data_IF_181380324611
#
_entry.id   IF_181380324611
#
_cell.length_a   1.000
_cell.length_b   1.000
_cell.length_c   1.000
_cell.angle_alpha   90.00
_cell.angle_beta   90.00
_cell.angle_gamma   90.00
#
_symmetry.space_group_name_H-M   'P 1'
#
loop_
_entity.id
_entity.type
_entity.pdbx_description
1 polymer ?
#
# COMPACT_ATOMS: atom_id res chain seq x y z
N UNK A 1 -18.46 -0.66 -9.10
CA UNK A 1 -17.91 -1.22 -7.71
C UNK A 1 -17.71 -0.72 -6.56
N UNK A 2 -17.54 -1.35 -5.38
CA UNK A 2 -18.30 -1.00 -4.21
C UNK A 2 -16.47 -1.44 -3.37
N UNK A 3 -16.16 -0.50 -3.11
CA UNK A 3 -14.49 -0.67 -2.95
C UNK A 3 -13.72 0.11 -1.09
N UNK A 4 -13.48 -0.89 -0.94
CA UNK A 4 -13.18 -0.11 0.75
C UNK A 4 -11.70 -0.17 0.54
N UNK A 5 -11.64 1.14 0.93
CA UNK A 5 -9.86 1.56 1.24
C UNK A 5 -9.41 1.88 2.48
N UNK A 6 -8.80 0.55 3.24
CA UNK A 6 -8.27 0.85 4.77
C UNK A 6 -6.31 1.30 3.93
N UNK A 7 -6.77 2.96 5.34
CA UNK A 7 -5.66 3.46 5.19
C UNK A 7 -5.47 4.46 4.45
N UNK A 8 -7.28 4.98 3.59
CA UNK A 8 -7.83 6.33 2.80
C UNK A 8 -7.05 7.63 3.26
N UNK A 9 -6.69 7.92 5.05
CA UNK A 9 -6.34 9.10 4.95
C UNK A 9 -4.77 9.37 4.87
N UNK A 10 -4.12 8.63 4.27
CA UNK A 10 -2.76 8.65 4.31
C UNK A 10 -1.96 9.18 2.88
N UNK A 11 -1.36 9.42 2.11
CA UNK A 11 -0.64 10.25 1.37
C UNK A 11 -1.18 9.15 0.13
N UNK A 12 -1.15 7.83 0.06
CA UNK A 12 -1.42 6.88 -1.32
C UNK A 12 -2.79 6.66 -1.00
N UNK A 13 -3.80 6.98 0.09
CA UNK A 13 -4.70 6.47 -0.03
C UNK A 13 -6.07 7.65 -0.01
N UNK A 14 -5.57 8.15 0.32
CA UNK A 14 -6.09 9.97 -1.12
C UNK A 14 -6.10 9.80 -1.73
N UNK A 15 -5.02 9.68 -2.84
CA UNK A 15 -5.13 9.74 -4.32
C UNK A 15 -5.77 8.58 -4.76
N UNK A 16 -5.54 6.96 -4.52
CA UNK A 16 -6.44 5.91 -4.57
C UNK A 16 -7.87 6.45 -4.27
N UNK A 17 -8.64 7.09 -3.16
CA UNK A 17 -9.94 7.67 -2.90
C UNK A 17 -10.25 8.31 -4.12
N UNK A 18 -9.42 9.20 -4.52
CA UNK A 18 -9.57 10.17 -5.54
C UNK A 18 -9.64 9.35 -6.42
N UNK A 19 -8.73 9.14 -7.39
CA UNK A 19 -8.77 7.69 -8.21
C UNK A 19 -10.03 7.40 -8.56
N UNK A 20 -10.58 6.39 -7.30
CA UNK A 20 -12.04 5.45 -7.55
C UNK A 20 -12.84 6.40 -7.62
N UNK A 21 -13.11 7.37 -7.23
CA UNK A 21 -14.00 8.09 -7.32
C UNK A 21 -14.14 8.61 -8.71
N UNK A 22 -12.92 9.06 -8.95
CA UNK A 22 -13.13 10.01 -10.63
C UNK A 22 -13.18 8.32 -11.72
N UNK A 23 -13.17 7.07 -11.30
CA UNK A 23 -13.80 6.34 -11.91
C UNK A 23 -15.12 5.64 -11.76
N UNK A 24 -15.81 6.38 -11.11
CA UNK A 24 -17.27 6.40 -10.41
C UNK A 24 -17.54 5.16 -9.92
N UNK A 25 -16.46 4.71 -9.33
CA UNK A 25 -16.52 3.64 -8.01
C UNK A 25 -17.75 4.03 -6.42
N UNK A 26 -18.28 3.37 -5.85
CA UNK A 26 -18.96 3.70 -4.78
C UNK A 26 -17.65 3.01 -3.52
N UNK A 27 -17.00 4.41 -2.90
CA UNK A 27 -15.90 4.19 -1.81
C UNK A 27 -16.19 4.47 -0.51
N UNK A 28 -15.83 3.16 0.35
CA UNK A 28 -15.68 3.58 2.24
C UNK A 28 -14.29 3.69 2.28
N UNK A 29 -14.19 4.97 2.52
CA UNK A 29 -12.81 5.42 3.08
C UNK A 29 -12.59 5.48 4.49
N UNK A 30 -11.81 4.13 5.02
CA UNK A 30 -11.39 3.68 6.34
C UNK A 30 -10.56 4.40 6.95
N UNK A 31 -10.39 5.00 8.03
CA UNK A 31 -9.41 6.00 8.91
C UNK A 31 -9.86 5.98 9.87
N UNK A 32 -8.86 6.71 10.92
CA UNK A 32 -9.04 6.74 12.57
C UNK A 32 -9.67 8.22 12.61
N UNK A 33 -9.58 9.01 12.09
CA UNK A 33 -9.95 10.37 11.80
C UNK A 33 -10.46 10.59 10.62
N UNK A 34 -12.15 10.65 10.87
CA UNK A 34 -13.14 10.64 9.94
C UNK A 34 -13.36 12.00 9.94
N UNK A 35 -13.79 12.56 11.01
CA UNK A 35 -13.89 14.42 10.90
C UNK A 35 -12.76 14.94 10.05
N UNK A 36 -11.21 14.32 10.00
CA UNK A 36 -10.22 15.20 9.27
C UNK A 36 -10.28 14.88 7.71
N UNK A 37 -11.54 14.11 7.19
CA UNK A 37 -10.95 13.43 5.91
C UNK A 37 -11.42 14.72 5.33
N UNK A 38 -10.32 14.70 4.08
CA UNK A 38 -10.50 15.76 3.43
C UNK A 38 -10.95 15.76 1.90
N UNK A 39 -11.83 14.58 1.64
CA UNK A 39 -12.14 14.74 0.69
C UNK A 39 -13.75 14.71 0.73
N UNK A 40 -14.47 15.09 -0.21
CA UNK A 40 -16.19 15.22 -0.18
C UNK A 40 -16.75 14.91 -1.88
N UNK A 41 -17.40 13.57 -1.37
CA UNK A 41 -18.07 13.12 -2.61
C UNK A 41 -19.32 12.86 -2.79
N UNK A 42 -19.97 12.45 -3.34
CA UNK A 42 -21.62 12.16 -3.44
C UNK A 42 -21.82 10.06 -2.87
N UNK A 43 -20.48 10.07 -3.70
CA UNK A 43 -19.96 8.57 -4.25
C UNK A 43 -18.92 7.73 -3.16
N UNK A 44 -18.82 9.10 -2.27
CA UNK A 44 -17.82 8.74 -0.53
C UNK A 44 -18.41 8.65 0.58
N UNK A 45 -18.51 6.98 1.36
CA UNK A 45 -18.71 6.94 2.89
C UNK A 45 -17.23 7.04 3.66
N UNK A 46 -16.95 7.78 4.59
CA UNK A 46 -16.14 8.39 5.80
C UNK A 46 -16.37 6.93 6.71
N UNK A 47 -15.82 5.74 6.86
CA UNK A 47 -15.61 5.11 8.04
C UNK A 47 -14.82 5.43 9.10
N UNK A 48 -15.19 5.59 9.83
CA UNK A 48 -14.27 5.56 11.57
C UNK A 48 -14.22 4.20 12.20
N UNK A 49 -12.80 3.90 11.80
CA UNK A 49 -12.29 2.53 12.07
C UNK A 49 -10.95 2.42 12.64
N UNK A 50 -10.66 1.86 13.38
CA UNK A 50 -9.03 1.32 13.95
C UNK A 50 -9.03 -0.69 13.46
N UNK A 51 -8.07 -0.53 12.81
CA UNK A 51 -7.45 -1.48 11.88
C UNK A 51 -7.22 -2.77 13.60
N UNK A 52 -7.02 -2.08 14.84
CA UNK A 52 -7.37 -3.10 15.51
C UNK A 52 -8.54 -3.15 16.54
N UNK A 53 -9.38 -2.68 15.64
CA UNK A 53 -10.93 -3.11 16.62
C UNK A 53 -11.71 -3.70 15.08
N UNK A 54 -11.49 -4.88 15.45
CA UNK A 54 -12.20 -5.87 14.55
C UNK A 54 -13.88 -5.70 14.14
N UNK A 55 -14.57 -5.67 15.00
CA UNK A 55 -15.98 -4.98 15.04
C UNK A 55 -16.31 -3.83 13.50
N UNK A 56 -14.99 -2.73 14.19
CA UNK A 56 -15.27 -1.63 13.13
C UNK A 56 -14.70 -1.69 12.28
N UNK A 57 -13.65 -2.89 11.95
CA UNK A 57 -13.07 -3.09 10.50
C UNK A 57 -14.32 -4.22 9.97
N UNK A 58 -14.85 -5.04 10.29
CA UNK A 58 -15.93 -5.80 9.25
C UNK A 58 -17.19 -5.11 9.36
N UNK A 59 -17.87 -3.68 10.06
CA UNK A 59 -18.59 -3.03 9.60
C UNK A 59 -18.43 -2.28 8.27
N UNK A 60 -16.67 -1.93 8.28
CA UNK A 60 -16.44 -1.26 7.26
C UNK A 60 -16.14 -2.35 5.71
N UNK A 61 -16.23 -3.38 5.94
CA UNK A 61 -16.04 -4.37 4.57
C UNK A 61 -17.43 -5.03 4.45
N UNK A 62 -18.30 -4.44 5.25
CA UNK A 62 -19.82 -4.83 4.88
C UNK A 62 -20.21 -4.71 3.49
N UNK A 63 -20.69 -5.09 2.58
CA UNK A 63 -20.99 -5.40 0.81
C UNK A 63 -20.11 -4.55 0.20
N UNK A 64 -18.53 -4.96 0.55
CA UNK A 64 -18.13 -4.83 -0.49
C UNK A 64 -17.89 -5.54 -1.65
N UNK A 65 -17.46 -5.16 -3.10
CA UNK A 65 -16.98 -6.17 -3.76
C UNK A 65 -15.08 -6.07 -3.79
N UNK A 66 -14.55 -5.39 -3.42
CA UNK A 66 -12.94 -5.47 -2.71
C UNK A 66 -12.58 -4.64 -2.02
N UNK A 67 -11.65 -4.66 -1.70
CA UNK A 67 -10.70 -3.92 -0.58
C UNK A 67 -9.42 -3.97 -0.86
N UNK A 68 -9.23 -2.79 -0.47
CA UNK A 68 -8.07 -2.07 -1.24
C UNK A 68 -7.30 -1.67 0.46
N UNK A 69 -5.64 -2.06 0.53
CA UNK A 69 -4.95 -1.60 2.41
C UNK A 69 -3.94 -0.49 1.85
N UNK A 70 -3.87 0.42 2.08
CA UNK A 70 -2.79 1.49 1.59
C UNK A 70 -2.06 2.03 3.10
N UNK A 71 -2.67 0.72 4.32
CA UNK A 71 -2.18 0.68 5.62
C UNK A 71 -0.36 1.49 5.21
N UNK A 72 -0.04 1.92 6.84
CA UNK A 72 1.52 2.53 7.27
C UNK A 72 1.83 3.30 7.95
N UNK A 73 2.75 3.13 8.45
CA UNK A 73 3.34 3.42 9.68
C UNK A 73 4.56 4.32 9.68
N UNK A 74 4.73 5.39 10.29
CA UNK A 74 6.10 5.80 10.32
C UNK A 74 7.23 4.82 10.78
N UNK A 75 8.12 5.14 10.55
CA UNK A 75 9.28 4.20 10.78
C UNK A 75 9.64 4.36 12.31
N UNK A 76 9.76 3.10 13.17
CA UNK A 76 9.67 3.33 14.50
C UNK A 76 11.01 1.67 14.82
N UNK A 77 11.64 1.91 16.01
CA UNK A 77 11.96 0.88 16.64
C UNK A 77 11.69 0.19 17.37
N UNK A 78 10.24 0.59 18.01
CA UNK A 78 9.44 -0.10 18.89
C UNK A 78 8.89 -1.45 17.70
N UNK A 79 8.61 -2.73 18.65
CA UNK A 79 7.69 -3.46 17.46
C UNK A 79 5.95 -2.43 17.14
N UNK A 80 5.71 -3.38 15.85
CA UNK A 80 4.91 -2.85 15.60
C UNK A 80 3.80 -4.26 14.87
N UNK A 81 2.30 -4.37 15.11
CA UNK A 81 1.47 -5.13 14.36
C UNK A 81 0.59 -4.57 13.54
N UNK A 82 0.54 -3.20 12.89
CA UNK A 82 -0.60 -2.95 12.40
C UNK A 82 -0.76 -3.10 11.13
N UNK A 83 -0.05 -4.19 10.05
CA UNK A 83 0.08 -4.52 9.23
C UNK A 83 -0.45 -6.00 9.36
N UNK A 84 -0.19 -6.83 10.03
CA UNK A 84 -0.47 -8.08 10.23
C UNK A 84 -1.72 -7.99 10.68
N UNK A 85 -2.01 -7.79 12.07
CA UNK A 85 -3.36 -7.86 13.09
C UNK A 85 -4.43 -6.80 11.96
N UNK A 86 -3.97 -6.06 11.41
CA UNK A 86 -4.74 -4.74 10.97
C UNK A 86 -5.21 -5.67 9.25
N UNK A 87 -4.62 -6.37 8.85
CA UNK A 87 -5.09 -7.47 7.81
C UNK A 87 -5.55 -8.94 8.16
N UNK A 88 -4.81 -9.29 9.14
CA UNK A 88 -5.69 -10.25 9.74
C UNK A 88 -7.64 -10.12 10.22
N UNK A 89 -7.92 -8.87 10.42
CA UNK A 89 -8.83 -8.83 10.85
C UNK A 89 -9.69 -8.22 9.88
N UNK A 90 -9.57 -7.18 8.43
CA UNK A 90 -9.88 -7.36 7.18
C UNK A 90 -10.11 -8.99 6.63
N UNK A 91 -9.29 -9.96 6.35
CA UNK A 91 -9.13 -10.99 6.33
C UNK A 91 -10.37 -11.80 6.63
N UNK A 92 -10.57 -12.09 7.78
CA UNK A 92 -11.24 -12.05 8.42
C UNK A 92 -12.84 -11.88 8.37
N UNK A 93 -13.15 -10.57 8.44
CA UNK A 93 -14.33 -10.05 8.19
C UNK A 93 -14.64 -9.66 6.41
N UNK A 94 -13.55 -10.04 5.27
CA UNK A 94 -14.02 -10.52 3.98
C UNK A 94 -14.22 -11.90 4.20
N UNK A 95 -13.86 -13.04 4.74
CA UNK A 95 -14.09 -14.17 4.74
C UNK A 95 -15.50 -14.62 5.38
N UNK A 96 -16.36 -13.50 5.91
CA UNK A 96 -17.56 -13.93 7.00
C UNK A 96 -18.55 -12.64 5.82
N UNK A 97 -18.05 -11.94 5.35
CA UNK A 97 -18.69 -11.45 3.90
C UNK A 97 -18.82 -12.11 2.89
N UNK A 98 -18.40 -12.91 2.61
CA UNK A 98 -17.71 -13.49 1.36
C UNK A 98 -17.36 -12.56 0.22
N UNK A 99 -16.34 -11.39 0.84
CA UNK A 99 -15.52 -10.86 -0.58
C UNK A 99 -14.25 -11.59 -0.78
N UNK A 100 -14.07 -11.27 -1.88
CA UNK A 100 -13.04 -12.58 -1.96
C UNK A 100 -11.53 -11.80 -2.38
N UNK A 101 -11.63 -10.09 -2.87
CA UNK A 101 -10.46 -9.60 -3.81
C UNK A 101 -9.77 -8.67 -2.58
N UNK A 102 -8.98 -9.05 -2.65
CA UNK A 102 -7.95 -8.37 -1.90
C UNK A 102 -6.22 -7.31 -2.09
N UNK A 103 -6.29 -6.68 -2.33
CA UNK A 103 -5.48 -5.87 -2.91
C UNK A 103 -4.38 -5.15 -1.88
N UNK A 104 -3.18 -5.62 -1.21
CA UNK A 104 -2.35 -4.83 -0.11
C UNK A 104 -1.24 -4.19 -0.54
N UNK A 105 -0.94 -3.09 0.04
CA UNK A 105 0.58 -2.47 0.06
C UNK A 105 1.58 -2.88 0.88
N UNK A 106 2.34 -3.83 0.73
CA UNK A 106 3.81 -4.46 1.32
C UNK A 106 4.84 -3.17 0.65
N UNK A 107 5.74 -3.61 0.60
CA UNK A 107 7.66 -2.87 -0.02
C UNK A 107 8.32 -4.18 -0.22
N UNK A 108 8.80 -3.89 -1.60
CA UNK A 108 10.21 -4.02 -1.96
C UNK A 108 11.44 -4.28 -1.28
N UNK A 109 11.43 -4.11 -0.20
CA UNK A 109 12.36 -4.29 1.19
C UNK A 109 12.02 -5.56 1.86
N UNK A 110 10.66 -6.01 1.79
CA UNK A 110 10.22 -6.97 2.53
C UNK A 110 11.25 -8.89 1.97
N UNK A 111 11.68 -8.33 1.02
CA UNK A 111 12.39 -9.71 0.10
C UNK A 111 13.23 -8.65 -0.40
N UNK A 112 14.52 -8.16 -0.04
CA UNK A 112 15.77 -7.15 -0.03
C UNK A 112 16.38 -7.94 -1.80
N UNK A 113 16.40 -7.44 -2.25
CA UNK A 113 17.06 -7.78 -3.67
C UNK A 113 17.77 -7.33 -4.22
N UNK A 114 18.72 -7.44 -5.61
CA UNK A 114 19.54 -6.47 -5.82
C UNK A 114 19.06 -5.46 -7.15
N UNK A 115 18.81 -4.53 -6.66
CA UNK A 115 18.06 -3.55 -7.93
C UNK A 115 19.12 -2.98 -9.11
N UNK A 116 18.72 -3.54 -10.27
CA UNK A 116 20.25 -2.73 -11.20
C UNK A 116 20.08 -1.27 -11.45
N UNK A 117 18.98 -0.83 -11.37
CA UNK A 117 19.36 0.91 -11.41
C UNK A 117 19.77 1.09 -10.19
N UNK A 118 19.76 0.47 -8.77
CA UNK A 118 20.32 0.95 -7.88
C UNK A 118 21.59 1.22 -7.06
N UNK A 119 23.02 0.59 -8.24
CA UNK A 119 24.15 1.03 -7.92
C UNK A 119 24.40 0.36 -6.82
N UNK A 120 25.77 0.72 -6.55
CA UNK A 120 26.30 -0.33 -5.27
C UNK A 120 26.49 0.38 -4.23
N UNK A 121 25.48 1.70 -4.11
CA UNK A 121 25.54 2.51 -2.56
C UNK A 121 24.32 2.02 -2.49
N UNK A 122 23.15 2.10 -3.30
CA UNK A 122 21.63 1.72 -2.82
C UNK A 122 21.87 0.40 -2.49
N UNK A 123 22.66 -0.74 -3.25
CA UNK A 123 22.50 -2.32 -2.72
C UNK A 123 23.29 -2.60 -2.00
N UNK A 124 24.37 -2.00 -1.47
CA UNK A 124 25.40 -2.03 -0.57
C UNK A 124 25.57 -1.70 0.62
N UNK A 125 24.77 -0.83 0.82
CA UNK A 125 24.46 0.30 2.27
C UNK A 125 23.94 0.98 2.33
N UNK A 126 22.73 1.29 1.27
CA UNK A 126 21.70 2.05 2.42
C UNK A 126 20.46 1.28 2.57
N UNK A 127 20.06 0.14 1.48
CA UNK A 127 19.29 -0.98 1.69
C UNK A 127 19.54 -1.73 2.89
N UNK A 128 20.96 -2.48 2.80
CA UNK A 128 20.89 -3.37 4.29
C UNK A 128 20.76 -2.22 5.61
N UNK A 129 21.18 -1.11 5.40
CA UNK A 129 21.28 -0.36 6.59
C UNK A 129 20.09 -0.03 6.62
N UNK A 130 18.97 0.11 6.52
CA UNK A 130 17.31 0.77 6.28
C UNK A 130 16.92 -0.31 7.23
N UNK A 131 16.80 -1.92 6.48
CA UNK A 131 16.23 -2.74 7.14
C UNK A 131 16.61 -3.59 8.13
N UNK A 132 18.33 -3.43 8.51
CA UNK A 132 18.32 -3.77 9.28
C UNK A 132 18.37 -2.87 10.27
N UNK A 133 17.94 -1.32 10.55
CA UNK A 133 18.19 -0.88 11.58
C UNK A 133 16.69 0.04 11.47
N UNK A 134 16.16 0.91 11.24
CA UNK A 134 15.35 1.71 11.38
C UNK A 134 13.49 0.76 10.67
N UNK A 135 14.08 0.41 9.23
CA UNK A 135 13.01 -0.40 8.73
C UNK A 135 12.77 -2.00 9.21
N UNK A 136 13.49 -2.36 10.35
CA UNK A 136 13.01 -3.87 10.45
C UNK A 136 12.09 -3.72 11.15
N UNK A 137 11.61 -3.57 12.07
CA UNK A 137 10.07 -3.51 13.11
C UNK A 137 9.13 -3.82 11.69
N UNK A 138 9.26 -2.79 11.04
CA UNK A 138 8.18 -2.65 9.88
C UNK A 138 8.17 -3.90 8.76
N UNK A 139 8.78 -3.97 8.42
CA UNK A 139 9.32 -4.75 7.52
C UNK A 139 9.05 -6.12 7.96
N UNK A 140 9.40 -6.60 9.53
CA UNK A 140 9.12 -7.92 10.00
C UNK A 140 7.72 -8.01 10.07
N UNK A 141 7.30 -6.72 10.25
CA UNK A 141 5.17 -7.30 10.19
C UNK A 141 4.86 -7.16 8.71
N UNK A 142 5.30 -6.43 8.31
CA UNK A 142 4.55 -6.61 6.88
C UNK A 142 5.07 -7.67 6.08
N UNK A 143 6.46 -8.90 6.42
CA UNK A 143 6.59 -10.10 6.44
C UNK A 143 5.62 -11.13 7.09
N UNK A 144 5.32 -10.83 8.09
CA UNK A 144 3.89 -11.79 8.77
C UNK A 144 2.82 -11.30 8.33
N UNK A 145 2.00 -10.20 8.02
CA UNK A 145 0.97 -9.74 6.98
C UNK A 145 1.22 -10.63 5.27
N UNK A 146 2.24 -10.50 4.99
CA UNK A 146 2.17 -11.22 4.29
C UNK A 146 2.06 -13.21 3.87
N UNK A 147 2.64 -13.23 4.82
CA UNK A 147 2.64 -14.59 4.72
C UNK A 147 1.17 -14.98 5.57
N UNK A 148 0.42 -13.79 6.27
CA UNK A 148 -1.16 -14.10 6.58
C UNK A 148 -1.55 -14.37 5.16
N UNK A 149 -1.70 -13.33 4.59
CA UNK A 149 -2.43 -13.07 3.05
C UNK A 149 -2.03 -13.82 2.28
N UNK A 150 -0.81 -14.80 1.94
CA UNK A 150 -0.44 -15.79 1.29
C UNK A 150 -0.99 -17.22 1.50
N UNK A 151 -1.41 -17.74 3.01
CA UNK A 151 -1.95 -18.29 3.48
C UNK A 151 -3.90 -18.58 3.59
N UNK A 152 -4.02 -17.46 2.89
CA UNK A 152 -5.50 -17.24 3.36
C UNK A 152 -6.38 -17.92 1.70
N UNK A 153 -7.41 -18.16 1.55
CA UNK A 153 -8.41 -18.19 0.43
C UNK A 153 -8.49 -17.69 -0.45
N UNK A 154 -8.22 -16.02 -0.52
CA UNK A 154 -8.79 -14.50 -0.82
C UNK A 154 -7.46 -14.65 -2.21
N UNK A 155 -8.78 -14.17 -3.08
CA UNK A 155 -7.86 -13.38 -4.27
C UNK A 155 -7.30 -12.15 -4.18
N UNK A 156 -6.17 -12.50 -3.33
CA UNK A 156 -4.54 -11.23 -3.20
C UNK A 156 -3.84 -11.32 -4.08
N UNK A 157 -3.57 -9.99 -4.05
CA UNK A 157 -2.00 -8.99 -4.70
C UNK A 157 -1.66 -8.53 -3.70
N UNK A 158 -0.36 -8.77 -3.45
CA UNK A 158 0.33 -7.80 -2.68
C UNK A 158 1.41 -6.88 -3.30
N UNK A 159 1.11 -5.59 -3.81
CA UNK A 159 1.94 -4.67 -4.19
C UNK A 159 2.80 -4.36 -3.39
N UNK A 160 4.52 -4.43 -4.38
CA UNK A 160 5.31 -4.20 -3.43
C UNK A 160 6.24 -2.51 -4.21
N UNK A 161 5.23 -1.70 -3.93
CA UNK A 161 6.66 -0.38 -4.52
C UNK A 161 8.29 -0.37 -3.52
N UNK A 162 8.79 0.60 -4.67
CA UNK A 162 10.13 0.62 -4.37
C UNK A 162 9.81 2.12 -3.20
N UNK A 163 11.18 3.20 -3.48
CA UNK A 163 11.57 4.51 -2.82
C UNK A 163 9.96 5.25 -3.62
N UNK A 164 9.34 5.55 -2.18
CA UNK A 164 8.00 6.28 -2.41
C UNK A 164 8.50 7.70 -2.73
N UNK A 165 7.82 8.58 -3.85
CA UNK A 165 8.33 9.67 -3.95
C UNK A 165 6.98 10.33 -4.35
N UNK A 166 6.40 12.01 -4.38
CA UNK A 166 5.46 12.44 -4.84
C UNK A 166 5.33 12.75 -6.35
N UNK A 167 4.45 12.23 -7.37
CA UNK A 167 4.36 13.15 -8.68
C UNK A 167 2.76 13.81 -8.50
N UNK A 168 3.08 14.93 -9.52
CA UNK A 168 1.43 15.47 -9.64
C UNK A 168 -0.05 14.65 -10.04
N UNK A 169 1.08 13.88 -11.07
CA UNK A 169 0.08 12.59 -11.74
C UNK A 169 0.53 11.63 -11.90
N UNK A 170 -0.92 10.12 -12.52
CA UNK A 170 -0.44 9.07 -12.83
C UNK A 170 0.69 9.45 -14.03
N UNK A 171 1.62 8.25 -13.68
CA UNK A 171 2.52 8.88 -15.44
C UNK A 171 2.98 7.29 -15.47
N UNK A 172 3.85 6.96 -16.38
CA UNK A 172 4.13 5.95 -16.46
C UNK A 172 5.02 4.70 -15.63
N UNK A 173 4.21 3.62 -15.40
CA UNK A 173 4.60 2.96 -14.44
C UNK A 173 4.48 1.37 -15.17
N UNK A 174 5.52 0.47 -14.50
CA UNK A 174 5.46 -0.75 -15.00
C UNK A 174 5.34 -2.12 -13.18
N UNK A 175 4.42 -2.83 -14.01
CA UNK A 175 4.52 -3.94 -13.08
C UNK A 175 4.95 -5.40 -13.66
N UNK A 176 6.22 -5.77 -12.12
CA UNK A 176 6.35 -6.76 -12.85
C UNK A 176 6.58 -7.94 -11.33
N UNK A 177 5.78 -9.36 -11.49
CA UNK A 177 5.93 -10.36 -10.78
C UNK A 177 7.11 -10.46 -9.46
N UNK A 178 6.83 -10.53 -8.46
CA UNK A 178 8.17 -10.43 -7.37
C UNK A 178 9.13 -9.26 -7.43
N UNK A 179 10.13 -8.87 -8.35
CA UNK A 179 10.92 -8.25 -8.54
C UNK A 179 10.79 -7.12 -9.71
N UNK A 180 11.40 -5.47 -9.43
CA UNK A 180 11.47 -4.73 -10.64
C UNK A 180 12.99 -4.31 -11.08
N UNK A 181 13.46 -4.20 -11.92
CA UNK A 181 14.67 -2.84 -11.52
C UNK A 181 14.75 -1.92 -11.12
N UNK A 182 13.38 -0.86 -11.33
CA UNK A 182 13.69 0.26 -10.94
C UNK A 182 13.89 0.13 -9.34
N UNK A 183 14.23 1.56 -8.74
CA UNK A 183 13.99 1.83 -7.24
C UNK A 183 13.12 2.76 -6.73
N UNK A 184 12.28 3.28 -7.49
CA UNK A 184 11.34 4.63 -7.25
C UNK A 184 9.89 4.34 -7.72
N UNK A 185 9.17 4.21 -7.03
CA UNK A 185 7.32 4.49 -7.20
C UNK A 185 6.67 5.90 -6.39
N UNK A 186 5.90 6.43 -7.89
CA UNK A 186 5.47 7.91 -7.42
C UNK A 186 3.86 7.25 -6.53
N UNK A 187 3.63 7.60 -5.73
CA UNK A 187 2.43 7.87 -4.69
C UNK A 187 1.12 7.47 -5.72
N UNK A 188 1.40 8.63 -6.93
CA UNK A 188 0.19 8.37 -7.93
C UNK A 188 -0.06 7.40 -8.68
N UNK A 189 1.11 6.50 -9.04
CA UNK A 189 1.14 5.38 -10.12
C UNK A 189 1.05 4.16 -8.74
N UNK A 190 1.43 4.12 -7.68
CA UNK A 190 1.00 3.11 -7.02
C UNK A 190 -0.45 3.00 -6.64
N UNK A 191 -1.44 4.24 -6.41
CA UNK A 191 -2.50 4.47 -6.50
C UNK A 191 -3.49 4.13 -7.48
N UNK A 192 -3.04 4.39 -8.77
CA UNK A 192 -3.76 3.48 -9.86
C UNK A 192 -3.52 2.17 -10.38
N UNK A 193 -2.24 1.95 -10.03
CA UNK A 193 -1.84 0.41 -9.85
C UNK A 193 -2.69 -0.32 -9.18
N UNK A 194 -2.85 0.03 -7.46
CA UNK A 194 -4.13 -0.67 -6.62
C UNK A 194 -5.23 -0.68 -7.48
N UNK A 195 -5.85 0.42 -8.05
CA UNK A 195 -6.89 0.42 -8.67
C UNK A 195 -7.19 0.07 -9.44
N UNK A 196 -6.14 -0.55 -10.36
CA UNK A 196 -6.44 -1.20 -11.93
C UNK A 196 -6.35 -2.90 -11.21
N UNK A 197 -5.85 -3.10 -10.09
CA UNK A 197 -5.61 -4.46 -9.53
C UNK A 197 -6.89 -4.75 -8.82
N UNK A 198 -8.08 -3.91 -8.67
CA UNK A 198 -9.09 -4.44 -7.94
C UNK A 198 -10.34 -4.98 -8.86
N UNK A 199 -9.83 -5.04 -10.50
CA UNK A 199 -10.32 -5.63 -10.99
C UNK A 199 -9.98 -6.44 -12.23
N UNK A 200 -8.44 -6.26 -12.25
CA UNK A 200 -7.34 -7.52 -12.72
C UNK A 200 -7.02 -8.57 -12.13
N UNK A 201 -7.33 -9.94 -13.15
CA UNK A 201 -7.17 -10.70 -12.42
C UNK A 201 -5.74 -11.58 -12.71
N UNK A 202 -4.61 -10.80 -13.33
CA UNK A 202 -3.38 -11.36 -14.27
C UNK A 202 -2.63 -11.52 -12.81
N UNK A 203 -2.66 -10.68 -11.79
CA UNK A 203 -1.98 -11.19 -10.59
C UNK A 203 -3.11 -11.36 -9.22
N UNK A 204 -3.62 -12.33 -9.73
CA UNK A 204 -4.20 -13.02 -8.57
C UNK A 204 -3.33 -13.64 -8.00
N UNK A 205 -3.52 -13.63 -6.06
CA UNK A 205 -2.55 -14.97 -6.07
C UNK A 205 -1.22 -14.79 -6.07
N UNK A 206 -0.39 -12.94 -6.81
CA UNK A 206 0.81 -12.92 -7.07
C UNK A 206 1.48 -11.66 -5.97
N UNK A 207 2.69 -11.21 -5.81
CA UNK A 207 3.43 -10.42 -5.10
C UNK A 207 3.81 -9.83 -6.69
N UNK A 208 3.73 -8.41 -6.63
CA UNK A 208 3.88 -7.49 -7.77
C UNK A 208 4.79 -5.98 -7.43
N UNK A 209 5.85 -6.15 -7.97
CA UNK A 209 6.59 -5.05 -7.90
C UNK A 209 6.29 -3.72 -8.63
N UNK A 210 6.00 -2.88 -8.40
CA UNK A 210 5.49 -1.05 -8.82
C UNK A 210 6.83 -0.50 -9.00
N UNK A 211 6.96 0.00 -9.93
CA UNK A 211 8.29 1.08 -10.53
C UNK A 211 7.44 2.04 -11.48
N UNK A 212 8.26 3.14 -11.09
CA UNK A 212 7.78 4.63 -11.90
C UNK A 212 9.18 4.55 -13.05
N UNK A 213 8.63 5.00 -14.32
CA UNK A 213 9.11 4.90 -15.34
C UNK A 213 9.58 6.50 -15.74
N UNK A 214 8.53 7.24 -15.50
CA UNK A 214 9.04 8.46 -16.33
C UNK A 214 8.67 9.47 -14.82
N UNK A 215 9.42 10.49 -14.75
CA UNK A 215 9.98 11.45 -13.51
C UNK A 215 10.24 11.00 -12.48
N UNK A 216 10.89 10.00 -12.24
CA UNK A 216 11.79 9.27 -11.26
C UNK A 216 12.87 10.39 -11.08
N UNK A 217 12.86 10.49 -9.49
CA UNK A 217 13.97 11.64 -8.92
C UNK A 217 15.21 10.33 -8.78
N UNK A 218 16.57 11.44 -8.90
CA UNK A 218 17.79 10.26 -8.92
C UNK A 218 17.73 9.96 -7.06
N UNK A 219 18.49 9.46 -6.95
CA UNK A 219 18.79 8.94 -5.83
C UNK A 219 19.71 10.14 -5.10
N UNK A 220 19.95 10.78 -5.60
CA UNK A 220 20.89 12.25 -5.09
C UNK A 220 19.89 12.99 -4.71
N UNK A 221 19.01 13.09 -5.50
CA UNK A 221 17.92 14.02 -5.08
C UNK A 221 16.82 13.73 -4.32
N UNK A 222 16.42 12.32 -4.23
CA UNK A 222 15.47 11.96 -3.31
C UNK A 222 16.52 11.88 -1.56
N UNK A 223 17.47 11.73 -1.03
CA UNK A 223 18.35 11.68 -0.48
C UNK A 223 18.54 13.56 0.33
N UNK A 224 18.77 14.47 -0.65
CA UNK A 224 18.58 15.72 -0.73
C UNK A 224 17.24 16.28 -0.24
N UNK A 225 16.22 15.84 -1.02
CA UNK A 225 14.84 15.75 -0.32
C UNK A 225 14.42 15.78 1.09
N UNK A 226 14.66 14.32 1.64
CA UNK A 226 14.50 13.83 2.77
C UNK A 226 15.61 14.60 3.54
N UNK A 227 16.28 14.89 3.53
CA UNK A 227 17.37 16.12 4.09
C UNK A 227 16.97 17.45 4.73
N UNK A 228 15.99 18.09 3.97
CA UNK A 228 15.63 18.92 4.11
C UNK A 228 13.99 19.10 4.24
N UNK A 229 13.60 18.04 4.84
CA UNK A 229 11.93 17.91 5.21
C UNK A 229 12.57 17.42 6.57
N UNK A 230 13.10 18.30 7.72
CA UNK A 230 13.08 18.95 8.91
C UNK A 230 12.00 20.12 9.03
N UNK A 231 11.15 19.22 9.49
CA UNK A 231 9.72 20.23 10.51
C UNK A 231 8.25 19.97 9.75
#
# INVERSE_FOLDING_TARGET
MRIVVFGANGATGRLLTEQALAARHDVVAVTRRSADFPIAHQRLTVAAADVYDAEAVERAVEGAEVVLSTLGVPFTRKPINVYSDGIGHVATAMSQHGVKRLVVVSSSATEPHHHADGGFLLNRVLQPLVTATIGKTTYADMRRMENLVRSSDLEWTIMRPSGLFDAPAVTKYELHEDQAPGIFTSRADLAASLLEQASDARFIRKAVAVTTSDGAPTLFQMMRREAFKKD
#
